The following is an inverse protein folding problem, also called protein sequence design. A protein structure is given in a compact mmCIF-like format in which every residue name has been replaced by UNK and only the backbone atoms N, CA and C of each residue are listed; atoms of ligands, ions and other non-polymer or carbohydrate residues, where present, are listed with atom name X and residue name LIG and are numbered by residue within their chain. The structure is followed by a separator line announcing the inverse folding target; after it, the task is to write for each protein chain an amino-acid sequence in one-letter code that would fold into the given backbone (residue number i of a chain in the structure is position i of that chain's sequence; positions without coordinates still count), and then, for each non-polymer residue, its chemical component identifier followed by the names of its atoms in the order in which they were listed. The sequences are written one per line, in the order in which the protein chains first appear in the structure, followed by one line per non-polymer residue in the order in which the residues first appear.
data_IF_226079196108
#
_entry.id   IF_226079196108
#
_cell.length_a   1.000
_cell.length_b   1.000
_cell.length_c   1.000
_cell.angle_alpha   90.00
_cell.angle_beta   90.00
_cell.angle_gamma   90.00
#
_symmetry.space_group_name_H-M   'P 1'
#
loop_
_entity.id
_entity.type
_entity.pdbx_description
1 polymer ?
#
# COMPACT_ATOMS: atom_id res chain seq x y z
N UNK A 1 8.50 -13.13 10.16
CA UNK A 1 7.73 -14.84 10.26
C UNK A 1 6.19 -14.99 10.38
N UNK A 2 5.62 -16.24 9.72
CA UNK A 2 3.86 -16.63 9.58
C UNK A 2 3.70 -16.80 10.94
N UNK A 3 4.52 -17.13 11.55
CA UNK A 3 4.12 -17.85 12.85
C UNK A 3 4.04 -16.81 14.17
N UNK A 4 4.81 -15.79 13.91
CA UNK A 4 4.49 -14.40 14.41
C UNK A 4 3.78 -13.63 14.39
N UNK A 5 3.03 -13.27 12.84
CA UNK A 5 2.15 -12.81 12.60
C UNK A 5 0.77 -13.44 13.04
N UNK A 6 0.65 -14.43 12.79
CA UNK A 6 -0.52 -15.70 13.40
C UNK A 6 -0.85 -15.27 15.18
N UNK A 7 0.52 -15.38 15.35
CA UNK A 7 0.49 -15.51 17.27
C UNK A 7 0.12 -13.78 17.74
N UNK A 8 0.35 -13.09 16.61
CA UNK A 8 0.03 -11.31 17.14
C UNK A 8 -1.76 -10.91 16.54
N UNK A 9 -2.26 -11.70 15.29
CA UNK A 9 -3.23 -11.85 15.25
C UNK A 9 -4.33 -12.67 16.53
N UNK A 10 -3.85 -14.01 16.90
CA UNK A 10 -4.48 -14.28 18.09
C UNK A 10 -4.58 -13.71 19.14
N UNK A 11 -3.74 -12.74 19.76
CA UNK A 11 -3.41 -11.88 20.81
C UNK A 11 -4.23 -10.63 20.81
N UNK A 12 -4.17 -9.98 19.59
CA UNK A 12 -4.61 -9.14 19.38
C UNK A 12 -6.45 -9.11 19.26
N UNK A 13 -6.88 -10.24 18.86
CA UNK A 13 -8.48 -10.72 18.94
C UNK A 13 -8.79 -11.21 20.36
N UNK A 14 -7.93 -11.94 20.98
CA UNK A 14 -8.38 -11.95 22.25
C UNK A 14 -8.80 -10.98 23.49
N UNK A 15 -7.71 -10.09 23.13
CA UNK A 15 -7.85 -8.62 23.79
C UNK A 15 -8.10 -7.17 23.48
N UNK A 16 -9.05 -8.07 22.45
CA UNK A 16 -9.60 -6.74 21.86
C UNK A 16 -8.67 -5.49 21.18
N UNK A 17 -7.66 -5.57 20.68
CA UNK A 17 -6.51 -4.95 20.57
C UNK A 17 -6.81 -4.25 19.02
N UNK A 18 -7.77 -3.91 18.68
CA UNK A 18 -8.27 -3.62 17.21
C UNK A 18 -7.00 -2.65 16.46
N UNK A 19 -5.95 -1.71 16.55
CA UNK A 19 -5.26 -1.06 15.73
C UNK A 19 -4.21 -2.00 15.21
N UNK A 20 -3.70 -3.62 16.63
CA UNK A 20 -2.59 -4.72 16.12
C UNK A 20 -3.88 -5.79 15.37
N UNK A 21 -4.58 -5.77 15.79
CA UNK A 21 -5.89 -6.87 14.60
C UNK A 21 -5.75 -6.33 13.42
N UNK A 22 -5.76 -5.13 13.09
CA UNK A 22 -5.75 -4.67 11.61
C UNK A 22 -4.68 -4.90 11.31
N UNK A 23 -3.57 -4.43 11.94
CA UNK A 23 -2.03 -4.54 11.26
C UNK A 23 -1.99 -6.20 11.03
N UNK A 24 -2.01 -6.74 12.42
CA UNK A 24 -1.99 -8.23 11.83
C UNK A 24 -2.63 -8.79 10.56
N UNK A 25 -3.71 -8.56 10.46
CA UNK A 25 -4.81 -8.77 9.01
C UNK A 25 -3.84 -8.23 7.53
N UNK A 26 -3.53 -7.06 7.45
CA UNK A 26 -2.90 -6.54 6.76
C UNK A 26 -1.31 -7.36 6.50
N UNK A 27 -0.77 -7.91 7.41
CA UNK A 27 0.63 -7.95 7.53
C UNK A 27 0.47 -10.10 6.55
N UNK A 28 -0.69 -10.20 7.03
CA UNK A 28 -1.63 -11.92 6.47
C UNK A 28 -1.70 -11.59 5.10
N UNK A 29 -2.59 -10.88 5.06
CA UNK A 29 -2.83 -10.52 3.03
C UNK A 29 -1.26 -10.28 2.39
N UNK A 30 -1.18 -9.47 2.93
CA UNK A 30 0.75 -8.96 2.48
C UNK A 30 1.07 -10.07 1.77
N UNK A 31 1.73 -11.65 3.42
CA UNK A 31 2.16 -12.52 3.12
C UNK A 31 1.15 -13.37 2.12
N UNK A 32 0.06 -14.00 2.25
CA UNK A 32 -1.01 -14.50 1.52
C UNK A 32 -1.19 -14.11 -0.45
N UNK A 33 -0.35 -12.72 -0.43
CA UNK A 33 -0.80 -12.60 -1.63
C UNK A 33 -0.28 -13.08 -2.86
N UNK A 34 1.01 -13.70 -2.21
CA UNK A 34 1.94 -14.64 -3.17
C UNK A 34 1.55 -16.47 -2.95
N UNK A 35 0.84 -17.13 -4.27
CA UNK A 35 0.19 -18.28 -3.95
C UNK A 35 1.03 -19.00 -3.29
N UNK A 36 2.58 -19.12 -3.17
CA UNK A 36 3.48 -19.64 -3.15
C UNK A 36 3.56 -19.84 -1.57
N UNK A 37 3.43 -19.10 -0.89
CA UNK A 37 3.76 -18.80 0.82
C UNK A 37 2.27 -19.72 0.90
N UNK A 38 1.19 -19.25 0.50
CA UNK A 38 -0.10 -20.33 1.03
C UNK A 38 0.29 -21.55 1.25
N UNK A 39 1.06 -22.13 -0.40
CA UNK A 39 0.49 -23.41 -0.34
C UNK A 39 2.12 -23.79 0.22
N UNK A 40 3.60 -22.87 0.41
CA UNK A 40 4.02 -23.62 1.50
C UNK A 40 3.79 -23.89 2.94
N UNK A 41 2.65 -22.25 2.91
CA UNK A 41 2.31 -22.43 4.46
C UNK A 41 1.56 -23.91 4.98
N UNK A 42 0.38 -24.41 3.96
CA UNK A 42 -0.10 -25.83 3.95
C UNK A 42 0.51 -26.66 4.24
N UNK A 43 1.65 -26.49 3.29
CA UNK A 43 2.55 -27.94 3.27
C UNK A 43 3.46 -28.22 4.56
N UNK A 44 3.89 -26.90 5.09
CA UNK A 44 5.12 -27.31 5.80
C UNK A 44 4.55 -26.53 7.40
N UNK A 45 3.18 -26.08 7.45
CA UNK A 45 2.84 -25.46 8.87
C UNK A 45 1.60 -25.87 9.14
N UNK A 46 0.45 -26.97 8.61
CA UNK A 46 -0.41 -27.27 8.80
C UNK A 46 -1.35 -26.68 9.83
N UNK A 47 -0.62 -27.00 10.80
CA UNK A 47 -1.45 -26.34 12.19
C UNK A 47 -1.39 -24.86 12.12
N UNK A 48 -0.54 -23.89 11.95
CA UNK A 48 -0.90 -22.47 11.02
C UNK A 48 -1.71 -22.27 10.52
N UNK A 49 -1.93 -23.01 9.10
CA UNK A 49 -3.49 -23.03 8.50
C UNK A 49 -4.30 -22.61 9.12
N UNK A 50 -4.47 -24.38 9.52
CA UNK A 50 -5.96 -24.68 10.64
C UNK A 50 -6.22 -23.25 11.40
N UNK A 51 -5.37 -22.66 11.88
CA UNK A 51 -5.70 -21.62 13.32
C UNK A 51 -5.85 -20.65 12.30
N UNK A 52 -5.62 -20.25 11.24
CA UNK A 52 -5.73 -18.95 10.06
C UNK A 52 -6.86 -19.56 8.87
N UNK A 53 -7.51 -20.26 8.88
CA UNK A 53 -8.24 -20.51 7.77
C UNK A 53 -8.74 -21.82 8.23
N UNK A 54 -9.53 -21.62 9.50
CA UNK A 54 -10.82 -22.61 10.38
C UNK A 54 -11.81 -22.81 9.22
N UNK A 55 -12.29 -22.01 8.21
CA UNK A 55 -13.12 -22.27 7.30
C UNK A 55 -12.97 -22.66 5.97
N UNK A 56 -11.51 -23.53 5.90
CA UNK A 56 -10.97 -24.27 4.59
C UNK A 56 -10.96 -23.18 3.48
N UNK A 57 -11.20 -22.28 3.36
CA UNK A 57 -11.21 -20.80 2.12
C UNK A 57 -9.86 -21.45 1.10
N UNK A 58 -10.41 -21.42 -0.15
CA UNK A 58 -9.10 -21.05 -1.18
C UNK A 58 -8.79 -19.90 -0.49
N UNK A 59 -7.40 -19.84 -1.77
CA UNK A 59 -6.60 -19.12 -1.61
C UNK A 59 -7.05 -17.69 -1.82
N UNK A 60 -7.42 -17.49 -2.82
CA UNK A 60 -7.77 -15.82 -3.67
C UNK A 60 -9.41 -15.82 -2.12
N UNK A 61 -9.68 -16.74 -2.07
CA UNK A 61 -10.88 -15.80 -1.15
C UNK A 61 -10.33 -15.87 0.52
N UNK A 62 -8.83 -16.62 0.99
CA UNK A 62 -8.45 -16.08 2.48
C UNK A 62 -7.45 -14.99 2.46
N UNK A 63 -7.26 -14.38 1.19
CA UNK A 63 -5.71 -13.79 0.98
C UNK A 63 -6.88 -12.40 0.87
N UNK A 64 -7.89 -12.51 0.40
CA UNK A 64 -9.51 -10.84 0.41
C UNK A 64 -9.62 -10.85 1.06
N UNK A 65 -10.03 -11.50 2.22
CA UNK A 65 -10.43 -11.88 3.59
C UNK A 65 -9.56 -10.90 5.11
N UNK A 66 -8.68 -11.70 4.78
CA UNK A 66 -7.41 -10.82 5.51
C UNK A 66 -7.33 -9.53 5.64
N UNK A 67 -7.65 -9.00 3.90
CA UNK A 67 -7.47 -7.57 3.21
C UNK A 67 -8.47 -6.84 3.84
N UNK A 68 -9.72 -7.28 3.72
CA UNK A 68 -11.35 -6.89 4.05
C UNK A 68 -11.43 -6.67 5.06
N UNK A 69 -11.28 -7.36 6.48
CA UNK A 69 -10.62 -7.14 7.71
C UNK A 69 -9.92 -6.15 8.41
N UNK A 70 -8.95 -5.85 8.02
CA UNK A 70 -7.36 -5.17 8.06
C UNK A 70 -8.43 -3.70 7.75
N UNK A 71 -8.99 -3.59 6.41
CA UNK A 71 -9.50 -2.62 5.85
C UNK A 71 -10.73 -1.80 7.22
N UNK A 72 -12.09 -2.70 7.47
CA UNK A 72 -13.05 -2.47 8.22
C UNK A 72 -12.62 -2.05 9.71
N UNK A 73 -11.41 -2.91 9.92
CA UNK A 73 -10.78 -2.29 11.70
C UNK A 73 -10.27 -0.97 11.53
N UNK A 74 -9.24 -0.49 10.42
CA UNK A 74 -8.57 0.51 10.11
C UNK A 74 -9.80 1.46 9.92
N UNK A 75 -11.26 1.76 9.30
CA UNK A 75 -12.35 2.57 8.95
C UNK A 75 -12.54 2.73 10.73
N UNK A 76 -13.13 1.64 11.42
CA UNK A 76 -13.19 2.43 12.99
C UNK A 76 -12.56 2.61 13.50
N UNK A 77 -10.84 2.56 13.26
CA UNK A 77 -10.22 3.59 13.61
C UNK A 77 -10.00 5.03 13.46
N UNK A 78 -10.63 5.10 12.15
CA UNK A 78 -10.27 6.46 11.27
C UNK A 78 -8.88 6.91 10.98
N UNK A 79 -7.87 5.78 10.93
CA UNK A 79 -6.40 6.12 10.62
C UNK A 79 -6.44 6.10 8.90
N UNK A 80 -6.50 7.24 8.20
CA UNK A 80 -6.72 7.43 6.28
C UNK A 80 -5.86 6.96 6.33
N UNK A 81 -4.54 7.26 6.67
CA UNK A 81 -3.10 6.40 6.16
C UNK A 81 -3.43 4.83 5.71
N UNK A 82 -3.31 4.42 7.09
CA UNK A 82 -3.42 3.14 7.16
C UNK A 82 -4.70 2.23 5.99
N UNK A 83 -5.56 3.50 5.91
CA UNK A 83 -6.71 2.60 5.13
C UNK A 83 -6.79 3.16 3.65
N UNK A 84 -5.19 3.63 3.29
CA UNK A 84 -5.00 3.83 2.00
C UNK A 84 -4.10 2.89 1.67
N UNK A 85 -3.18 2.78 2.80
CA UNK A 85 -2.26 1.12 2.72
C UNK A 85 -2.97 -0.07 2.76
N UNK A 86 -4.31 0.20 2.60
CA UNK A 86 -5.02 -1.01 3.21
C UNK A 86 -5.54 -1.79 1.71
N UNK A 87 -6.08 -0.19 1.41
CA UNK A 87 -6.57 -0.26 -0.05
C UNK A 87 -5.97 -0.80 -1.45
N UNK A 88 -4.00 -0.07 -0.79
CA UNK A 88 -3.25 -0.47 -1.52
C UNK A 88 -2.63 -2.21 -1.56
N UNK A 89 -2.90 -2.36 -0.53
CA UNK A 89 -3.03 -4.53 -0.30
C UNK A 89 -4.11 -5.14 -1.28
N UNK A 90 -5.54 -4.51 -1.32
CA UNK A 90 -6.43 -4.94 -1.75
C UNK A 90 -6.34 -5.29 -3.05
N UNK A 91 -5.22 -4.14 -3.85
CA UNK A 91 -5.50 -4.03 -5.40
C UNK A 91 -3.92 -4.77 -5.37
N UNK A 92 -3.12 -4.81 -4.68
CA UNK A 92 -1.72 -5.75 -4.95
C UNK A 92 -2.70 -7.57 -4.70
N UNK A 93 -3.12 -7.75 -3.65
CA UNK A 93 -3.86 -9.03 -4.04
C UNK A 93 -4.73 -9.01 -5.10
N UNK A 94 -5.34 -8.60 -6.09
CA UNK A 94 -6.10 -8.55 -6.97
C UNK A 94 -5.97 -8.97 -7.95
N UNK A 95 -4.11 -8.18 -8.03
CA UNK A 95 -3.42 -8.26 -9.27
C UNK A 95 -2.73 -9.68 -9.37
N UNK A 96 -2.03 -10.43 -8.43
CA UNK A 96 -1.36 -11.54 -8.01
C UNK A 96 -2.55 -12.56 -8.35
N UNK A 97 -4.05 -11.87 -8.57
CA UNK A 97 -5.20 -13.06 -8.81
C UNK A 97 -5.37 -12.71 -10.60
N UNK A 98 -4.66 -11.90 -10.96
CA UNK A 98 -5.28 -11.16 -12.70
C UNK A 98 -6.47 -10.68 -12.33
N UNK A 99 -7.28 -9.75 -11.54
CA UNK A 99 -8.42 -9.29 -11.30
C UNK A 99 -8.07 -7.81 -11.32
N UNK A 100 -7.37 -7.24 -12.41
CA UNK A 100 -6.82 -6.27 -12.85
C UNK A 100 -7.54 -4.70 -12.63
N UNK A 101 -8.94 -4.89 -12.99
CA UNK A 101 -10.06 -3.78 -12.82
C UNK A 101 -10.21 -3.74 -11.65
N UNK A 102 -10.28 -4.84 -10.77
CA UNK A 102 -10.58 -4.75 -9.29
C UNK A 102 -9.35 -3.56 -8.72
N UNK A 103 -8.25 -4.27 -8.98
CA UNK A 103 -6.86 -3.70 -8.23
C UNK A 103 -7.26 -2.19 -8.75
N UNK A 104 -7.29 -1.53 -10.25
CA UNK A 104 -7.27 -0.09 -10.14
C UNK A 104 -8.72 0.07 -9.53
N UNK A 105 -9.76 0.01 -9.49
CA UNK A 105 -10.51 0.45 -8.90
C UNK A 105 -10.14 0.63 -7.14
N UNK A 106 -9.16 -0.28 -6.64
CA UNK A 106 -9.07 0.24 -5.21
C UNK A 106 -7.84 1.20 -5.53
N UNK A 107 -6.47 1.09 -6.16
CA UNK A 107 -5.83 2.39 -6.05
C UNK A 107 -6.24 3.08 -6.33
N UNK A 108 -7.49 3.75 -7.10
CA UNK A 108 -8.48 4.66 -7.11
C UNK A 108 -8.90 5.02 -5.56
N UNK A 109 -9.87 4.17 -5.17
CA UNK A 109 -9.92 4.57 -3.72
C UNK A 109 -8.89 4.80 -2.66
N UNK A 110 -7.54 4.14 -3.16
CA UNK A 110 -6.36 4.64 -1.99
C UNK A 110 -5.99 6.33 -1.92
N UNK A 111 -6.13 6.22 -3.20
CA UNK A 111 -5.83 7.98 -3.60
C UNK A 111 -6.65 8.71 -3.16
N UNK A 112 -8.04 8.17 -3.00
CA UNK A 112 -9.14 9.13 -2.63
C UNK A 112 -8.92 9.04 -0.53
N UNK A 113 -8.04 8.19 -0.36
CA UNK A 113 -7.65 8.74 0.95
C UNK A 113 -6.61 8.77 1.21
N UNK A 114 -5.45 9.14 0.26
CA UNK A 114 -4.45 9.92 0.53
C UNK A 114 -4.47 11.65 -0.03
N UNK A 115 -5.46 11.58 -0.69
CA UNK A 115 -6.39 12.95 -0.90
C UNK A 115 -7.32 13.58 0.49
N UNK A 116 -7.75 12.66 1.19
CA UNK A 116 -8.26 13.66 1.89
C UNK A 116 -7.36 13.54 3.32
N UNK A 117 -6.48 12.31 3.35
CA UNK A 117 -4.80 12.87 4.26
C UNK A 117 -4.59 14.11 4.23
N UNK A 118 -4.01 14.18 2.91
CA UNK A 118 -3.79 15.67 2.63
C UNK A 118 -4.43 16.77 2.52
N UNK A 119 -5.96 16.50 2.83
CA UNK A 119 -6.45 18.22 2.92
C UNK A 119 -6.96 18.13 4.81
N UNK A 120 -6.74 17.39 5.34
CA UNK A 120 -6.72 17.13 6.71
C UNK A 120 -6.02 17.79 7.26
N UNK A 121 -3.89 17.25 7.04
CA UNK A 121 -2.79 17.64 7.47
C UNK A 121 -2.46 18.38 7.04
N UNK A 122 -2.44 19.10 5.93
CA UNK A 122 -1.74 20.02 4.71
C UNK A 122 -2.81 20.94 4.49
N UNK A 123 -4.04 20.89 4.91
CA UNK A 123 -5.16 21.93 4.06
C UNK A 123 -4.76 22.13 2.82
N UNK A 124 -4.71 21.09 1.59
CA UNK A 124 -4.70 20.79 0.39
C UNK A 124 -6.22 21.21 -0.15
N UNK A 125 -6.64 21.93 -0.51
CA UNK A 125 -7.97 22.08 -1.06
C UNK A 125 -8.57 21.87 -2.22
N UNK A 126 -7.59 22.72 -2.96
CA UNK A 126 -7.52 22.94 -4.75
C UNK A 126 -7.62 21.31 -5.25
N UNK A 127 -8.79 21.06 -6.20
CA UNK A 127 -8.65 20.12 -6.66
C UNK A 127 -7.76 19.83 -7.93
N UNK A 128 -6.65 20.88 -8.33
CA UNK A 128 -5.45 20.53 -9.04
C UNK A 128 -4.40 19.99 -8.34
N UNK A 129 -4.46 19.86 -6.57
CA UNK A 129 -3.75 19.42 -6.03
C UNK A 129 -3.81 18.12 -5.53
N UNK A 130 -4.92 17.50 -6.61
CA UNK A 130 -5.49 16.34 -5.65
C UNK A 130 -4.29 15.00 -6.70
N UNK A 131 -3.72 14.07 -6.07
CA UNK A 131 -3.68 12.80 -6.67
C UNK A 131 -4.68 12.13 -7.53
N UNK A 132 -4.26 12.02 -9.00
CA UNK A 132 -5.25 11.26 -9.92
C UNK A 132 -4.50 9.91 -10.43
N UNK A 133 -5.34 8.74 -10.62
CA UNK A 133 -4.85 7.82 -11.29
C UNK A 133 -4.15 8.03 -12.88
N UNK A 134 -4.90 8.97 -13.54
CA UNK A 134 -4.06 9.47 -14.61
C UNK A 134 -4.71 10.78 -15.24
N UNK A 135 -3.57 11.39 -15.51
CA UNK A 135 -4.15 12.99 -15.95
C UNK A 135 -3.33 13.03 -17.59
N UNK A 136 -4.35 13.18 -18.55
CA UNK A 136 -4.29 13.70 -20.02
C UNK A 136 -3.44 14.78 -20.08
N UNK A 137 -2.05 14.98 -20.58
CA UNK A 137 -1.24 15.90 -20.91
C UNK A 137 -0.75 16.70 -19.29
N UNK A 138 -0.79 15.81 -18.67
CA UNK A 138 0.04 16.70 -17.16
C UNK A 138 1.12 17.12 -18.00
N UNK A 139 2.12 18.04 -17.49
CA UNK A 139 3.16 17.94 -17.87
C UNK A 139 4.02 18.30 -16.72
N UNK A 140 3.40 18.42 -14.94
CA UNK A 140 4.28 18.43 -14.05
C UNK A 140 3.95 17.66 -12.88
N UNK A 141 4.58 16.69 -12.53
CA UNK A 141 4.14 15.84 -11.46
C UNK A 141 3.67 16.54 -9.63
N UNK A 142 2.26 16.66 -9.52
CA UNK A 142 1.71 16.93 -7.97
C UNK A 142 2.47 16.69 -7.02
N UNK A 143 3.03 15.28 -7.06
CA UNK A 143 3.86 14.43 -6.13
C UNK A 143 5.00 15.07 -5.80
N UNK A 144 5.93 15.81 -6.75
CA UNK A 144 7.21 16.49 -6.57
C UNK A 144 7.00 17.44 -6.11
N UNK A 145 6.27 18.29 -6.16
CA UNK A 145 5.38 19.66 -5.55
C UNK A 145 5.25 19.49 -3.94
N UNK A 146 4.99 18.44 -3.79
CA UNK A 146 4.13 18.06 -2.37
C UNK A 146 5.22 17.37 -1.84
N UNK A 147 6.22 16.59 -2.08
CA UNK A 147 7.83 15.97 -1.64
C UNK A 147 8.30 17.53 -1.31
N UNK A 148 8.84 18.27 -2.25
CA UNK A 148 9.36 19.79 -1.61
C UNK A 148 9.06 20.40 -0.72
N UNK A 149 7.35 20.16 -0.36
CA UNK A 149 6.82 21.05 0.62
C UNK A 149 7.67 21.04 1.91
N UNK A 150 7.85 21.35 3.07
CA UNK A 150 8.34 21.00 4.34
C UNK A 150 7.42 20.10 4.87
N UNK A 151 6.04 20.28 4.75
CA UNK A 151 5.02 19.30 5.38
C UNK A 151 5.01 17.86 5.33
N UNK A 152 5.43 17.79 3.65
CA UNK A 152 5.46 16.66 3.29
C UNK A 152 6.57 15.55 2.91
N UNK A 153 7.47 15.49 3.98
CA UNK A 153 8.90 14.86 3.79
C UNK A 153 8.54 13.68 4.18
N UNK A 154 7.63 13.03 4.74
CA UNK A 154 7.40 11.76 5.67
C UNK A 154 6.96 11.16 5.04
N UNK A 155 6.32 10.96 3.29
CA UNK A 155 5.21 10.34 2.58
C UNK A 155 5.92 10.06 1.08
N UNK A 156 7.05 10.16 0.65
CA UNK A 156 7.47 9.90 -0.72
C UNK A 156 7.59 8.77 -1.11
N UNK A 157 8.15 7.89 -0.26
CA UNK A 157 8.06 5.98 -0.39
C UNK A 157 6.38 5.47 -0.20
N UNK A 158 5.29 6.21 0.26
CA UNK A 158 4.13 5.73 0.06
C UNK A 158 3.43 6.57 -0.92
N UNK A 159 3.48 7.11 -1.44
CA UNK A 159 3.21 7.85 -2.74
C UNK A 159 3.66 7.29 -4.12
N UNK A 160 5.17 6.73 -4.15
CA UNK A 160 5.64 5.92 -5.30
C UNK A 160 5.61 4.66 -4.97
N UNK A 161 5.05 4.55 -4.00
CA UNK A 161 4.04 2.61 -4.07
C UNK A 161 3.17 2.68 -4.86
N UNK A 162 2.01 3.89 -4.65
CA UNK A 162 1.06 3.54 -5.53
C UNK A 162 0.86 3.55 -6.82
N UNK A 163 1.68 4.78 -7.35
CA UNK A 163 2.50 5.27 -8.38
C UNK A 163 2.68 3.76 -9.52
N UNK A 164 3.67 2.92 -8.58
CA UNK A 164 4.78 1.92 -9.02
C UNK A 164 3.33 0.80 -9.46
N UNK A 165 2.45 0.34 -8.56
CA UNK A 165 1.24 -0.50 -8.51
C UNK A 165 0.29 0.05 -9.63
N UNK A 166 -0.22 1.05 -9.74
CA UNK A 166 -0.44 1.43 -11.11
C UNK A 166 -0.08 1.84 -12.72
N UNK A 167 0.93 1.61 -12.25
CA UNK A 167 1.96 1.34 -13.94
C UNK A 167 1.81 0.14 -13.95
N UNK A 168 1.92 -0.76 -12.88
CA UNK A 168 1.94 -1.96 -13.20
C UNK A 168 0.35 -2.49 -13.99
N UNK A 169 -0.83 -2.40 -12.79
CA UNK A 169 -2.22 -2.25 -13.10
C UNK A 169 -2.72 -1.89 -14.44
N UNK A 170 -1.83 -0.61 -14.74
CA UNK A 170 -2.53 -0.49 -16.19
C UNK A 170 -1.78 -1.27 -17.64
N UNK A 171 -0.28 -1.62 -17.62
CA UNK A 171 0.20 -2.50 -18.00
C UNK A 171 -0.52 -3.47 -18.40
N UNK A 172 -1.07 -4.12 -17.45
CA UNK A 172 -1.66 -6.05 -17.59
C UNK A 172 -2.60 -5.27 -17.85
N UNK A 173 -3.28 -4.15 -18.33
CA UNK A 173 -4.99 -4.03 -18.68
C UNK A 173 -4.27 -3.66 -20.08
N UNK A 174 -3.18 -3.54 -20.75
CA UNK A 174 -2.53 -3.03 -22.22
C UNK A 174 -2.66 -1.59 -22.00
N UNK A 175 -2.70 -0.70 -20.98
CA UNK A 175 -3.47 0.59 -21.17
C UNK A 175 -1.60 1.13 -21.12
N UNK A 176 -1.02 1.44 -21.71
CA UNK A 176 0.13 1.73 -21.71
C UNK A 176 0.51 3.54 -21.88
N UNK A 177 -0.26 4.33 -22.35
CA UNK A 177 -0.08 5.80 -22.25
C UNK A 177 -0.08 5.72 -20.82
N UNK A 178 -1.44 5.08 -19.92
CA UNK A 178 -1.63 5.38 -18.31
C UNK A 178 -0.40 4.57 -17.25
N UNK A 179 0.48 3.52 -18.18
CA UNK A 179 1.66 2.97 -17.77
C UNK A 179 2.23 3.58 -17.55
N UNK A 180 2.69 4.10 -18.82
CA UNK A 180 4.33 5.18 -18.15
C UNK A 180 4.51 6.35 -17.88
N UNK A 181 2.87 7.00 -17.81
CA UNK A 181 2.73 8.13 -16.90
C UNK A 181 3.17 7.99 -15.68
N UNK A 182 2.58 6.60 -15.00
CA UNK A 182 2.52 6.62 -12.88
C UNK A 182 4.14 6.04 -13.10
N UNK A 183 4.52 5.06 -14.15
CA UNK A 183 6.18 4.53 -14.03
C UNK A 183 7.40 5.89 -13.96
N UNK A 184 6.57 6.84 -14.75
CA UNK A 184 7.76 8.11 -14.99
C UNK A 184 7.48 9.13 -13.42
N UNK A 185 6.36 8.76 -12.89
CA UNK A 185 6.17 9.36 -11.51
C UNK A 185 6.88 8.84 -10.62
N UNK A 186 6.63 7.77 -10.34
CA UNK A 186 7.99 6.75 -9.84
C UNK A 186 8.84 6.62 -9.16
N UNK A 187 9.45 6.78 -11.11
CA UNK A 187 10.43 7.18 -11.24
C UNK A 187 11.42 8.31 -10.69
N UNK A 188 10.96 9.52 -11.11
CA UNK A 188 11.07 10.91 -10.62
C UNK A 188 11.36 10.92 -9.04
N UNK A 189 9.94 10.10 -8.33
CA UNK A 189 9.91 10.11 -6.70
C UNK A 189 11.28 9.35 -6.02
N UNK A 190 11.81 8.49 -6.69
CA UNK A 190 12.69 7.67 -6.53
C UNK A 190 14.25 8.27 -6.33
N UNK A 191 14.05 9.25 -8.09
CA UNK A 191 15.75 10.10 -7.90
C UNK A 191 15.28 11.04 -7.07
N UNK A 192 14.73 11.35 -6.67
CA UNK A 192 14.58 13.06 -5.60
C UNK A 192 14.72 12.22 -4.31
N UNK A 193 14.54 11.04 -3.71
CA UNK A 193 14.53 10.55 -2.36
C UNK A 193 15.96 9.81 -2.82
N UNK A 194 16.58 9.61 -3.68
CA UNK A 194 17.97 9.05 -3.93
C UNK A 194 18.91 10.26 -3.24
N UNK A 195 18.32 11.18 -4.25
CA UNK A 195 19.91 12.40 -4.11
C UNK A 195 19.43 13.21 -2.95
N UNK A 196 18.50 13.43 -2.27
CA UNK A 196 18.25 13.43 -0.46
C UNK A 196 18.88 12.47 0.56
N UNK A 197 18.47 11.32 -0.09
CA UNK A 197 20.01 10.64 1.34
C UNK A 197 21.34 10.70 0.74
N UNK A 198 21.90 10.62 -0.31
CA UNK A 198 23.34 11.33 -0.90
C UNK A 198 23.64 12.18 0.04
N UNK A 199 22.94 12.94 -0.60
CA UNK A 199 23.34 14.54 0.65
C UNK A 199 22.94 14.41 2.00
N UNK A 200 22.12 14.15 2.44
CA UNK A 200 22.36 13.79 3.75
C UNK A 200 23.58 12.82 4.80
N UNK A 201 23.90 11.79 3.82
CA UNK A 201 24.98 10.54 3.96
C UNK A 201 26.23 12.06 3.97
N UNK A 202 26.57 12.55 2.81
CA UNK A 202 27.51 13.53 2.57
C UNK A 202 27.29 14.49 4.03
N UNK A 203 26.60 14.95 4.26
CA UNK A 203 26.87 16.11 5.61
C UNK A 203 26.86 15.40 7.01
N UNK A 204 26.54 14.09 7.53
CA UNK A 204 26.90 13.27 7.99
C UNK A 204 28.45 13.31 8.35
N UNK A 205 28.97 12.48 6.89
CA UNK A 205 30.39 12.42 7.09
C UNK A 205 30.85 13.45 7.35
N UNK A 206 30.57 15.38 7.18
CA UNK A 206 31.62 15.96 7.60
C UNK A 206 31.49 16.67 8.87
N UNK A 207 30.52 16.03 9.84
CA UNK A 207 29.97 16.46 11.08
C UNK A 207 31.06 15.54 11.52
N UNK A 208 31.43 14.70 11.47
CA UNK A 208 32.03 13.40 12.21
C UNK A 208 34.10 13.62 11.34
N UNK A 209 34.45 15.07 11.13
CA UNK A 209 35.77 15.18 11.07
C UNK A 209 35.50 16.62 11.74
#
# INVERSE_FOLDING_TARGET
TTLFRSECLGISREHGYIYFEANASQAMAELLKERKNFDLIMERRPNVMRAINSEDLPWEELTMRFAWQALDLFKKYGDLYQISGTYRTLASCSNEQGRYEDALHYLSEALGYVNRHHEKYYHCTDTMDRLRPYVPMATTSIELEWINDDGIKSVPEWIARFREQLSVTYAALGMKPQSDYNRNIYLDILDYTRQDKELESRYNALEKE
#
